data_IF_733990701655
#
_entry.id   IF_733990701655
#
_cell.length_a   1.000
_cell.length_b   1.000
_cell.length_c   1.000
_cell.angle_alpha   90.00
_cell.angle_beta   90.00
_cell.angle_gamma   90.00
#
_symmetry.space_group_name_H-M   'P 1'
#
loop_
_entity.id
_entity.type
_entity.pdbx_description
1 polymer ?
#
# COMPACT_ATOMS: atom_id res chain seq x y z
N UNK A 1 -54.97 -6.36 24.45
CA UNK A 1 -55.24 -5.55 23.29
C UNK A 1 -53.87 -4.28 23.73
N UNK A 2 -52.87 -4.96 23.21
CA UNK A 2 -51.06 -4.08 23.45
C UNK A 2 -51.34 -3.89 22.28
N UNK A 3 -51.02 -2.70 21.85
CA UNK A 3 -51.05 -1.52 20.66
C UNK A 3 -49.22 -1.78 20.19
N UNK A 4 -49.11 -2.73 18.97
CA UNK A 4 -47.82 -2.67 18.97
C UNK A 4 -47.33 -1.62 17.84
N UNK A 5 -46.75 -0.29 18.47
CA UNK A 5 -46.05 0.99 17.29
C UNK A 5 -45.20 0.28 16.99
N UNK A 6 -45.16 0.03 15.74
CA UNK A 6 -44.40 0.05 14.88
C UNK A 6 -43.92 1.24 14.21
N UNK A 7 -42.86 1.72 15.13
CA UNK A 7 -41.51 2.53 14.37
C UNK A 7 -41.54 2.51 12.83
N UNK A 8 -41.24 3.94 12.33
CA UNK A 8 -41.67 4.07 10.69
C UNK A 8 -40.15 3.16 10.30
N UNK A 9 -40.66 1.89 9.40
CA UNK A 9 -39.47 1.89 8.27
C UNK A 9 -38.85 2.69 7.50
N UNK A 10 -37.63 2.63 7.97
CA UNK A 10 -36.48 3.87 7.12
C UNK A 10 -36.66 3.66 5.82
N UNK A 11 -37.13 4.06 4.98
CA UNK A 11 -37.23 3.77 3.58
C UNK A 11 -36.38 3.80 3.20
N UNK A 12 -35.09 3.11 2.41
CA UNK A 12 -33.99 3.56 1.65
C UNK A 12 -33.26 5.00 1.61
N UNK A 13 -32.50 5.40 2.23
CA UNK A 13 -31.55 6.42 1.71
C UNK A 13 -31.21 6.13 1.08
N UNK A 14 -30.56 7.34 -0.72
CA UNK A 14 -29.77 6.84 -1.39
C UNK A 14 -28.71 6.30 -0.92
N UNK A 15 -27.40 6.21 -1.33
CA UNK A 15 -26.29 5.56 -0.61
C UNK A 15 -25.49 6.73 -0.53
N UNK A 16 -24.57 6.89 0.69
CA UNK A 16 -24.40 8.30 0.68
C UNK A 16 -22.42 8.55 -0.22
N UNK A 17 -22.24 9.42 -0.77
CA UNK A 17 -20.83 9.60 -1.34
C UNK A 17 -19.44 8.75 -0.76
N UNK A 18 -19.78 8.22 0.77
CA UNK A 18 -18.99 7.59 1.76
C UNK A 18 -19.19 6.19 1.77
N UNK A 19 -20.59 5.90 1.34
CA UNK A 19 -20.78 4.30 1.47
C UNK A 19 -20.62 4.14 -0.25
N UNK A 20 -20.72 4.79 -1.20
CA UNK A 20 -20.04 4.69 -2.35
C UNK A 20 -18.79 4.37 -2.91
N UNK A 21 -17.82 4.93 -1.93
CA UNK A 21 -16.36 5.16 -1.56
C UNK A 21 -16.07 3.75 -1.02
N UNK A 22 -16.04 3.42 -0.05
CA UNK A 22 -16.51 2.47 0.83
C UNK A 22 -16.75 1.06 -0.52
N UNK A 23 -17.58 0.78 -0.81
CA UNK A 23 -18.08 -0.32 -1.69
C UNK A 23 -16.99 -0.56 -2.96
N UNK A 24 -16.97 0.70 -3.07
CA UNK A 24 -15.42 0.87 -4.44
C UNK A 24 -14.46 0.28 -3.62
N UNK A 25 -13.94 0.74 -2.72
CA UNK A 25 -12.49 -0.02 -2.18
C UNK A 25 -12.58 -1.34 -1.70
N UNK A 26 -13.89 -2.02 -1.48
CA UNK A 26 -14.25 -2.84 -1.03
C UNK A 26 -13.61 -3.95 -2.32
N UNK A 27 -14.56 -3.92 -3.52
CA UNK A 27 -14.88 -4.34 -4.62
C UNK A 27 -12.94 -3.98 -5.43
N UNK A 28 -12.37 -3.37 -5.42
CA UNK A 28 -11.03 -3.14 -5.47
C UNK A 28 -9.60 -3.79 -4.60
N UNK A 29 -10.13 -3.98 -3.62
CA UNK A 29 -9.45 -5.13 -3.00
C UNK A 29 -9.84 -6.79 -2.94
N UNK A 30 -11.00 -6.88 -2.94
CA UNK A 30 -11.52 -8.13 -3.28
C UNK A 30 -10.78 -8.51 -4.86
N UNK A 31 -10.80 -7.91 -5.90
CA UNK A 31 -10.07 -7.73 -7.46
C UNK A 31 -8.15 -8.50 -6.84
N UNK A 32 -7.99 -7.52 -6.07
CA UNK A 32 -6.77 -7.32 -6.14
C UNK A 32 -6.25 -9.19 -4.98
N UNK A 33 -7.15 -9.22 -4.04
CA UNK A 33 -6.99 -10.75 -3.46
C UNK A 33 -6.95 -12.19 -4.41
N UNK A 34 -7.90 -11.80 -5.44
CA UNK A 34 -8.32 -13.15 -6.67
C UNK A 34 -6.84 -12.82 -7.28
N UNK A 35 -6.41 -11.80 -8.15
CA UNK A 35 -5.18 -11.21 -8.49
C UNK A 35 -3.88 -12.15 -7.70
N UNK A 36 -4.07 -12.13 -7.10
CA UNK A 36 -3.04 -12.95 -5.70
C UNK A 36 -3.08 -14.15 -5.46
N UNK A 37 -4.38 -14.48 -5.32
CA UNK A 37 -4.69 -16.31 -5.59
C UNK A 37 -3.91 -17.15 -7.18
N UNK A 38 -4.10 -16.02 -7.90
CA UNK A 38 -4.38 -16.35 -9.43
C UNK A 38 -2.78 -16.84 -9.64
N UNK A 39 -2.00 -15.75 -9.32
CA UNK A 39 -0.62 -15.66 -9.82
C UNK A 39 -0.30 -16.71 -8.76
N UNK A 40 -0.66 -16.89 -7.39
CA UNK A 40 0.09 -17.44 -6.28
C UNK A 40 0.15 -19.18 -6.90
N UNK A 41 -0.99 -19.95 -7.62
CA UNK A 41 -1.64 -20.58 -7.70
C UNK A 41 -0.73 -21.40 -9.34
N UNK A 42 -0.71 -19.99 -10.11
CA UNK A 42 0.54 -20.05 -11.53
C UNK A 42 1.71 -20.22 -10.99
N UNK A 43 2.33 -19.85 -10.18
CA UNK A 43 3.83 -19.67 -9.88
C UNK A 43 3.67 -21.24 -8.93
N UNK A 44 2.84 -21.93 -8.36
CA UNK A 44 2.96 -22.83 -7.81
C UNK A 44 3.17 -24.37 -9.43
N UNK A 45 2.44 -24.28 -10.03
CA UNK A 45 2.14 -24.99 -11.40
C UNK A 45 3.27 -24.80 -12.18
N UNK A 46 4.03 -23.52 -12.23
CA UNK A 46 5.45 -23.03 -12.95
C UNK A 46 6.18 -23.92 -12.22
N UNK A 47 6.66 -24.29 -10.88
CA UNK A 47 7.41 -24.80 -9.90
C UNK A 47 7.16 -26.33 -10.52
N UNK A 48 6.18 -26.91 -10.24
CA UNK A 48 5.93 -28.26 -10.15
C UNK A 48 6.56 -29.11 -11.70
N UNK A 49 6.39 -27.91 -13.06
CA UNK A 49 6.51 -28.17 -14.21
C UNK A 49 7.97 -27.92 -15.08
N UNK A 50 8.71 -27.02 -13.50
CA UNK A 50 10.17 -27.29 -14.17
C UNK A 50 10.88 -27.86 -13.12
N UNK A 51 10.61 -28.51 -11.73
CA UNK A 51 11.06 -29.82 -11.29
C UNK A 51 10.95 -31.19 -11.08
N UNK A 52 9.77 -31.42 -12.89
CA UNK A 52 9.90 -32.49 -13.47
C UNK A 52 8.61 -33.41 -12.15
N UNK A 53 7.83 -33.28 -11.61
CA UNK A 53 7.26 -33.78 -10.58
C UNK A 53 5.94 -34.24 -11.30
N UNK A 54 6.12 -33.84 -13.32
CA UNK A 54 4.21 -34.12 -13.52
C UNK A 54 5.07 -34.75 -15.01
N UNK A 55 4.63 -35.79 -15.48
CA UNK A 55 4.98 -36.31 -17.09
C UNK A 55 3.85 -36.83 -17.56
N UNK A 56 4.00 -36.99 -18.96
CA UNK A 56 3.04 -37.34 -20.35
C UNK A 56 2.00 -36.26 -20.17
N UNK A 57 0.76 -37.24 -20.07
CA UNK A 57 -0.50 -36.38 -20.37
C UNK A 57 -1.03 -34.98 -19.36
N UNK A 58 -0.60 -35.34 -17.81
CA UNK A 58 -0.77 -34.63 -17.10
C UNK A 58 0.27 -33.09 -17.11
N UNK A 59 0.86 -33.40 -17.68
CA UNK A 59 1.84 -32.01 -18.09
C UNK A 59 1.53 -31.00 -19.09
N UNK A 60 0.73 -31.48 -20.25
CA UNK A 60 0.00 -30.87 -21.20
C UNK A 60 -1.04 -29.95 -20.47
N UNK A 61 -1.65 -30.89 -19.44
CA UNK A 61 -2.88 -30.38 -18.99
C UNK A 61 -2.30 -29.06 -18.10
N UNK A 62 -1.22 -29.36 -17.28
CA UNK A 62 -1.17 -28.16 -16.11
C UNK A 62 -0.50 -26.94 -17.29
N UNK A 63 -0.16 -27.23 -18.56
CA UNK A 63 0.66 -25.80 -19.29
C UNK A 63 -0.82 -25.56 -19.91
N UNK A 64 -1.46 -26.04 -20.30
CA UNK A 64 -3.11 -25.76 -20.41
C UNK A 64 -4.13 -24.67 -19.71
N UNK A 65 -3.79 -25.62 -18.40
CA UNK A 65 -4.21 -24.57 -17.14
C UNK A 65 -3.34 -23.21 -16.54
N UNK A 66 -2.14 -23.32 -17.10
CA UNK A 66 -0.85 -22.23 -17.15
C UNK A 66 -1.57 -21.11 -17.91
N UNK A 67 -2.00 -21.24 -19.22
CA UNK A 67 -2.58 -20.37 -20.31
C UNK A 67 -3.82 -19.82 -19.52
N UNK A 68 -4.50 -20.64 -19.58
CA UNK A 68 -5.77 -20.01 -19.00
C UNK A 68 -5.79 -18.60 -17.75
N UNK A 69 -4.84 -19.44 -16.64
CA UNK A 69 -4.55 -18.35 -15.70
C UNK A 69 -4.04 -17.12 -16.00
N UNK A 70 -2.99 -17.77 -17.23
CA UNK A 70 -2.21 -16.33 -17.88
C UNK A 70 -3.36 -14.70 -17.97
N UNK A 71 -4.37 -15.65 -19.23
CA UNK A 71 -5.51 -14.98 -19.51
C UNK A 71 -6.14 -14.57 -18.54
N UNK A 72 -6.42 -15.55 -17.10
CA UNK A 72 -7.28 -14.44 -15.86
C UNK A 72 -6.52 -13.37 -15.42
N UNK A 73 -4.65 -13.62 -15.22
CA UNK A 73 -4.39 -12.47 -15.02
C UNK A 73 -4.00 -11.37 -16.00
N UNK A 74 -4.62 -11.11 -17.29
CA UNK A 74 -4.53 -10.17 -17.74
C UNK A 74 -6.30 -9.29 -17.64
N UNK A 75 -7.14 -9.86 -17.30
CA UNK A 75 -8.29 -9.86 -17.51
C UNK A 75 -8.59 -9.11 -16.06
N UNK A 76 -8.07 -10.08 -14.68
CA UNK A 76 -8.18 -9.59 -13.33
C UNK A 76 -7.69 -7.90 -13.53
N UNK A 77 -6.19 -7.98 -13.95
CA UNK A 77 -5.58 -7.02 -14.26
C UNK A 77 -6.17 -5.32 -14.83
N UNK A 78 -6.81 -5.55 -15.98
CA UNK A 78 -7.82 -4.48 -16.74
C UNK A 78 -8.83 -4.43 -15.80
N UNK A 79 -9.52 -5.25 -15.15
CA UNK A 79 -10.67 -5.13 -13.88
C UNK A 79 -10.08 -4.21 -12.52
N UNK A 80 -8.52 -4.57 -12.04
CA UNK A 80 -8.44 -3.74 -11.11
C UNK A 80 -8.00 -2.10 -11.44
N UNK A 81 -7.26 -1.90 -12.76
CA UNK A 81 -7.24 -0.60 -13.31
C UNK A 81 -8.71 0.10 -13.38
N UNK A 82 -9.93 -0.23 -13.62
CA UNK A 82 -11.37 -0.20 -13.90
C UNK A 82 -11.76 0.49 -12.60
N UNK A 83 -11.36 -0.43 -11.60
CA UNK A 83 -11.61 -0.37 -10.24
C UNK A 83 -11.18 0.86 -9.36
N UNK A 84 -9.72 0.90 -9.76
CA UNK A 84 -8.60 2.00 -8.75
C UNK A 84 -9.69 3.57 -9.68
N UNK A 85 -9.54 3.63 -11.07
CA UNK A 85 -10.27 4.55 -11.62
C UNK A 85 -11.71 5.41 -10.85
N UNK A 86 -12.43 3.98 -10.72
CA UNK A 86 -13.66 4.70 -9.97
C UNK A 86 -13.30 4.87 -8.25
N UNK A 87 -12.30 4.31 -7.56
CA UNK A 87 -12.15 4.75 -6.61
C UNK A 87 -11.29 6.48 -6.40
N UNK A 88 -10.48 6.56 -7.34
CA UNK A 88 -10.32 7.85 -7.42
C UNK A 88 -11.09 8.76 -7.79
N UNK A 89 -12.38 8.57 -9.05
CA UNK A 89 -13.11 9.35 -9.20
C UNK A 89 -14.12 9.83 -8.04
N UNK A 90 -14.28 8.59 -7.39
CA UNK A 90 -15.22 8.54 -6.25
C UNK A 90 -14.75 9.87 -4.81
N UNK A 91 -13.37 9.49 -5.16
CA UNK A 91 -12.39 10.13 -3.84
C UNK A 91 -12.46 12.21 -3.96
N UNK A 92 -12.93 12.20 -5.09
CA UNK A 92 -13.17 13.82 -5.45
C UNK A 92 -14.17 14.12 -5.40
N UNK A 93 -15.25 13.55 -4.76
CA UNK A 93 -16.51 14.00 -4.49
C UNK A 93 -17.12 14.64 -3.13
N UNK A 94 -16.88 15.61 -2.68
CA UNK A 94 -17.22 16.14 -1.58
C UNK A 94 -17.95 15.56 -0.50
N UNK A 95 -17.38 15.17 0.72
CA UNK A 95 -17.98 13.93 1.85
C UNK A 95 -17.27 12.77 1.58
N UNK A 96 -16.65 12.29 0.33
CA UNK A 96 -16.70 10.76 0.26
C UNK A 96 -15.24 11.06 1.14
N UNK A 97 -14.44 11.57 1.40
CA UNK A 97 -13.15 11.10 1.99
C UNK A 97 -13.35 11.48 4.16
N UNK A 98 -14.11 12.66 4.26
CA UNK A 98 -14.13 12.89 5.72
C UNK A 98 -14.46 12.26 6.83
N UNK A 99 -13.73 11.96 7.56
CA UNK A 99 -13.95 11.41 8.79
C UNK A 99 -15.48 11.64 8.98
N UNK A 100 -16.42 10.89 9.56
CA UNK A 100 -17.37 11.07 10.25
C UNK A 100 -17.42 12.40 11.48
N UNK A 101 -17.94 13.59 11.70
CA UNK A 101 -17.90 14.36 12.85
C UNK A 101 -18.42 13.56 14.18
N UNK A 102 -17.19 12.95 15.16
CA UNK A 102 -17.58 12.31 16.05
C UNK A 102 -18.65 13.04 16.77
N UNK A 103 -19.26 12.95 17.42
CA UNK A 103 -19.96 14.04 18.78
C UNK A 103 -19.42 14.26 19.49
N UNK A 104 -18.89 15.48 19.49
CA UNK A 104 -17.99 16.12 20.41
C UNK A 104 -18.84 15.71 21.76
N UNK A 105 -18.32 14.93 22.64
CA UNK A 105 -18.66 14.15 23.78
C UNK A 105 -18.32 15.69 24.84
N UNK A 106 -19.27 16.61 24.87
CA UNK A 106 -18.91 17.56 25.23
C UNK A 106 -19.67 17.27 26.88
N UNK A 107 -18.90 16.41 27.47
CA UNK A 107 -18.89 16.05 29.00
C UNK A 107 -18.31 17.15 29.70
N UNK A 108 -18.93 17.81 30.69
CA UNK A 108 -17.88 18.39 31.30
C UNK A 108 -16.21 17.90 32.35
N UNK A 109 -15.63 18.32 31.53
CA UNK A 109 -14.59 17.72 32.12
C UNK A 109 -14.09 18.17 33.49
N UNK A 110 -14.22 17.83 34.73
CA UNK A 110 -13.80 17.92 35.63
C UNK A 110 -12.81 17.16 36.11
N UNK A 111 -11.95 17.29 34.90
CA UNK A 111 -10.77 16.14 35.48
C UNK A 111 -9.60 16.89 36.42
N UNK A 112 -10.03 18.10 37.01
CA UNK A 112 -9.32 18.84 37.73
C UNK A 112 -8.32 18.42 38.72
N UNK A 113 -8.59 17.13 38.92
CA UNK A 113 -7.46 16.63 40.13
C UNK A 113 -6.72 15.96 39.30
N UNK A 114 -7.08 15.35 37.90
CA UNK A 114 -5.81 14.63 37.27
C UNK A 114 -5.01 15.55 36.63
N UNK A 115 -5.05 16.78 36.78
CA UNK A 115 -4.44 17.84 36.57
C UNK A 115 -3.46 18.23 37.29
N UNK A 116 -4.40 18.56 38.50
CA UNK A 116 -3.69 18.89 39.84
C UNK A 116 -2.30 17.64 40.27
N UNK A 117 -2.88 16.31 40.07
CA UNK A 117 -1.95 15.62 40.34
C UNK A 117 -0.98 15.26 39.35
N UNK A 118 -0.92 15.58 37.94
CA UNK A 118 0.67 15.39 37.21
C UNK A 118 1.20 16.81 37.58
N UNK A 119 0.15 18.05 37.84
CA UNK A 119 1.04 19.05 38.12
C UNK A 119 2.50 18.98 39.00
N UNK A 120 1.75 18.52 40.73
CA UNK A 120 2.20 17.74 41.95
C UNK A 120 3.16 16.72 41.86
N UNK A 121 2.98 16.06 41.05
CA UNK A 121 3.87 15.06 40.55
C UNK A 121 5.12 15.54 39.78
N UNK A 122 4.95 15.93 38.79
CA UNK A 122 6.36 17.27 38.29
C UNK A 122 7.18 17.84 38.81
N UNK A 123 6.00 18.86 39.84
CA UNK A 123 7.05 19.81 40.90
C UNK A 123 7.68 18.65 42.10
N UNK A 124 6.91 17.81 42.30
CA UNK A 124 7.89 16.42 43.27
C UNK A 124 8.52 15.94 42.71
N UNK A 125 8.90 15.16 41.54
CA UNK A 125 9.50 14.05 41.00
C UNK A 125 10.48 14.77 40.10
N UNK A 126 10.43 15.68 39.50
CA UNK A 126 11.46 16.50 38.65
C UNK A 126 12.79 16.74 39.64
N UNK A 127 12.26 17.81 40.87
CA UNK A 127 13.21 18.13 41.40
C UNK A 127 14.17 16.98 41.98
N UNK A 128 13.76 15.78 42.87
CA UNK A 128 13.89 14.49 43.44
C UNK A 128 14.78 14.13 42.55
N UNK A 129 14.50 13.38 40.91
CA UNK A 129 14.76 12.61 40.11
C UNK A 129 16.30 13.66 40.00
N UNK A 130 16.84 14.67 39.83
CA UNK A 130 17.67 15.99 39.30
C UNK A 130 18.46 15.67 40.79
N UNK A 131 18.13 16.09 41.66
CA UNK A 131 18.84 15.51 42.85
C UNK A 131 19.35 14.06 43.08
N UNK A 132 18.88 13.41 42.90
CA UNK A 132 19.50 12.13 42.86
C UNK A 132 20.26 11.78 41.71
N UNK A 133 20.12 12.08 40.41
CA UNK A 133 21.03 11.81 39.42
C UNK A 133 22.17 13.04 40.04
N UNK A 134 21.71 13.96 40.40
CA UNK A 134 23.15 14.84 40.67
C UNK A 134 23.88 14.32 41.78
N UNK A 135 23.46 13.31 43.05
CA UNK A 135 23.96 12.71 44.03
C UNK A 135 24.90 11.58 43.43
N UNK A 136 24.17 10.61 42.37
CA UNK A 136 25.29 9.70 41.59
C UNK A 136 26.17 10.15 41.02
N UNK A 137 25.96 10.85 40.47
CA UNK A 137 27.13 11.96 39.52
C UNK A 137 28.45 12.16 40.59
N UNK A 138 27.96 12.40 41.64
CA UNK A 138 29.06 13.24 42.60
C UNK A 138 29.37 11.99 43.62
N UNK A 139 28.62 10.80 43.38
CA UNK A 139 29.63 9.42 43.86
C UNK A 139 30.04 8.71 42.68
N UNK A 140 30.10 8.67 41.41
CA UNK A 140 30.27 7.78 40.38
C UNK A 140 31.41 8.16 39.35
N UNK A 141 32.45 8.82 39.68
CA UNK A 141 33.43 8.47 38.49
C UNK A 141 34.59 7.38 38.96
N UNK A 142 33.48 5.91 39.27
CA UNK A 142 34.14 4.91 39.02
C UNK A 142 33.15 4.03 38.02
N UNK A 143 32.34 4.90 37.32
CA UNK A 143 31.39 3.99 36.27
C UNK A 143 32.57 4.03 35.08
N UNK A 144 33.07 2.41 34.32
CA UNK A 144 33.87 2.79 33.48
C UNK A 144 33.84 3.96 32.06
N UNK A 145 34.70 4.28 31.21
CA UNK A 145 34.93 4.37 30.46
C UNK A 145 33.73 3.49 29.14
N UNK A 146 33.44 4.29 28.56
CA UNK A 146 32.55 3.45 27.17
C UNK A 146 33.48 2.49 26.35
N UNK A 147 33.29 0.96 26.74
CA UNK A 147 34.36 0.32 25.65
C UNK A 147 34.11 1.11 24.27
N UNK A 148 35.36 0.44 23.87
CA UNK A 148 35.34 1.27 21.74
C UNK A 148 34.65 0.64 21.18
N UNK A 149 34.04 1.11 20.26
CA UNK A 149 33.21 0.42 19.39
C UNK A 149 34.01 -0.71 18.83
N UNK A 150 33.33 -2.07 18.29
CA UNK A 150 33.87 -3.06 18.16
C UNK A 150 34.75 -2.71 16.77
N UNK A 151 35.55 -2.98 15.65
CA UNK A 151 35.75 -3.04 14.87
C UNK A 151 35.16 -3.15 13.56
N UNK A 152 34.55 -4.79 14.45
CA UNK A 152 33.46 -5.62 13.23
C UNK A 152 32.50 -4.98 12.72
N UNK A 153 32.10 -3.61 13.75
CA UNK A 153 30.71 -2.64 13.70
C UNK A 153 30.82 -1.96 12.46
N UNK A 154 31.91 -1.13 12.49
CA UNK A 154 32.42 -0.41 11.61
C UNK A 154 32.28 -0.97 10.10
N UNK A 155 32.90 -2.30 10.04
CA UNK A 155 32.76 -3.21 8.56
C UNK A 155 31.99 -3.11 8.30
N UNK A 156 30.70 -3.40 8.76
CA UNK A 156 29.36 -4.12 8.80
C UNK A 156 28.97 -2.64 8.34
N UNK A 157 29.07 -2.24 8.69
CA UNK A 157 28.39 -0.31 8.45
C UNK A 157 28.66 -0.10 7.00
N UNK A 158 30.08 0.02 6.82
CA UNK A 158 31.03 0.16 5.58
C UNK A 158 30.11 -1.08 4.64
N UNK A 159 29.74 -2.05 4.83
CA UNK A 159 29.58 -3.04 3.99
C UNK A 159 27.60 -2.59 3.21
N UNK A 160 26.94 -2.15 4.54
CA UNK A 160 26.07 -1.74 4.14
C UNK A 160 25.65 -0.72 3.54
N UNK A 161 26.63 0.58 3.59
CA UNK A 161 26.43 1.58 2.68
C UNK A 161 27.03 1.23 1.20
N UNK A 162 27.97 0.64 0.98
CA UNK A 162 28.35 0.07 -0.27
C UNK A 162 27.18 -0.73 -1.01
N UNK A 163 26.33 -1.43 -0.12
CA UNK A 163 25.26 -2.12 -0.41
C UNK A 163 24.05 -1.27 -1.18
N UNK A 164 23.42 -0.49 -0.57
CA UNK A 164 22.82 0.58 -0.29
C UNK A 164 23.07 1.42 -1.44
N UNK A 165 24.05 2.51 -1.92
CA UNK A 165 24.95 2.95 -3.05
C UNK A 165 24.43 1.95 -4.13
N UNK A 166 24.90 0.47 -4.15
CA UNK A 166 24.46 -0.53 -5.05
C UNK A 166 22.68 -0.13 -5.80
N UNK A 167 22.18 -0.38 -4.34
CA UNK A 167 20.53 -0.68 -4.85
C UNK A 167 20.45 0.27 -5.22
N UNK A 168 20.63 1.87 -5.16
CA UNK A 168 20.27 3.46 -5.63
C UNK A 168 20.51 3.37 -7.02
N UNK A 169 21.63 2.73 -7.30
CA UNK A 169 21.99 2.35 -9.09
C UNK A 169 20.96 1.51 -9.56
N UNK A 170 20.94 0.63 -9.36
CA UNK A 170 20.15 -0.79 -9.45
C UNK A 170 18.67 0.16 -9.85
N UNK A 171 17.88 0.81 -8.98
CA UNK A 171 16.81 1.46 -9.26
C UNK A 171 16.32 2.55 -9.89
N UNK A 172 17.73 3.25 -10.21
CA UNK A 172 17.66 4.47 -11.30
C UNK A 172 17.25 3.50 -12.69
N UNK A 173 18.63 2.80 -12.72
CA UNK A 173 18.70 1.98 -14.04
C UNK A 173 17.15 1.07 -13.94
N UNK A 174 16.85 0.24 -13.37
CA UNK A 174 15.50 -0.62 -13.41
C UNK A 174 14.11 0.38 -13.94
N UNK A 175 14.11 1.88 -13.01
CA UNK A 175 13.40 3.19 -13.58
C UNK A 175 13.24 3.13 -15.26
N UNK A 176 14.34 3.57 -15.31
CA UNK A 176 14.88 3.80 -17.29
C UNK A 176 14.42 2.43 -18.02
N UNK A 177 14.60 1.42 -17.91
CA UNK A 177 14.05 -0.05 -18.08
C UNK A 177 12.54 0.38 -17.96
N UNK A 178 11.75 0.37 -17.79
CA UNK A 178 10.11 0.91 -17.55
C UNK A 178 9.73 1.72 -18.08
N UNK A 179 10.70 2.88 -18.28
CA UNK A 179 10.38 4.00 -19.48
C UNK A 179 10.27 3.74 -20.56
N UNK A 180 11.69 3.30 -20.88
CA UNK A 180 11.89 2.53 -22.29
C UNK A 180 10.68 1.83 -22.77
N UNK A 181 10.73 1.06 -21.83
CA UNK A 181 9.63 0.03 -22.48
C UNK A 181 7.94 0.90 -22.88
N UNK A 182 7.71 1.78 -21.74
CA UNK A 182 6.76 2.62 -22.00
C UNK A 182 6.64 3.81 -22.92
N UNK A 183 7.64 4.28 -23.56
CA UNK A 183 7.87 4.81 -24.66
C UNK A 183 7.76 4.41 -25.75
N UNK A 184 8.19 2.80 -25.95
CA UNK A 184 7.68 1.85 -26.98
C UNK A 184 6.72 1.58 -27.09
N UNK A 185 5.87 1.37 -26.25
CA UNK A 185 4.48 0.76 -26.31
C UNK A 185 3.52 2.21 -26.61
N UNK A 186 4.59 3.17 -25.94
CA UNK A 186 3.54 4.36 -26.10
C UNK A 186 3.71 4.74 -27.47
N UNK A 187 4.60 4.67 -28.25
CA UNK A 187 5.19 5.26 -29.45
C UNK A 187 4.31 4.16 -31.09
N UNK A 188 4.24 3.10 -30.12
CA UNK A 188 3.54 1.80 -31.13
C UNK A 188 2.35 2.70 -31.24
N UNK A 189 1.32 2.81 -30.76
CA UNK A 189 0.44 3.28 -30.73
C UNK A 189 -0.35 4.31 -31.07
N UNK A 190 0.39 5.10 -31.95
CA UNK A 190 0.60 6.62 -32.58
C UNK A 190 1.11 6.86 -33.59
N UNK A 191 1.34 6.07 -34.68
CA UNK A 191 1.32 5.70 -35.72
C UNK A 191 0.19 5.49 -37.06
N UNK A 192 -0.42 6.52 -37.56
CA UNK A 192 -1.69 6.27 -38.21
C UNK A 192 -1.25 5.98 -39.53
N UNK A 193 -1.48 4.45 -39.67
CA UNK A 193 -0.82 4.50 -41.04
C UNK A 193 -1.42 5.05 -42.08
N UNK A 194 -2.36 5.87 -42.26
CA UNK A 194 -3.24 6.46 -43.10
C UNK A 194 -2.21 7.97 -43.96
N UNK A 195 -1.51 8.67 -43.09
CA UNK A 195 -0.32 9.58 -43.34
C UNK A 195 0.15 9.43 -44.71
N UNK A 196 0.60 7.98 -45.20
CA UNK A 196 1.41 7.60 -46.00
C UNK A 196 1.01 7.23 -46.92
N UNK A 197 -0.43 7.05 -47.82
CA UNK A 197 -1.12 6.88 -48.32
C UNK A 197 -1.68 7.86 -49.16
N UNK A 198 -2.17 9.16 -48.79
CA UNK A 198 -3.01 10.07 -49.03
C UNK A 198 -1.76 10.76 -49.99
N UNK A 199 -0.38 10.94 -49.95
CA UNK A 199 0.31 11.64 -50.69
C UNK A 199 0.65 10.99 -52.29
N UNK A 200 0.37 10.02 -52.98
CA UNK A 200 1.20 9.13 -53.83
C UNK A 200 -0.55 8.90 -55.02
N UNK A 201 -1.53 9.94 -54.19
CA UNK A 201 -2.66 10.20 -55.53
C UNK A 201 -2.82 11.62 -56.10
N UNK A 202 -2.47 12.28 -56.52
CA UNK A 202 -2.61 13.65 -57.42
C UNK A 202 -2.11 12.76 -58.97
N UNK A 203 -3.16 12.38 -59.58
CA UNK A 203 -3.07 12.50 -61.26
C UNK A 203 -3.52 14.01 -60.95
N UNK A 204 -2.67 14.59 -62.55
CA UNK A 204 -3.46 16.26 -62.89
C UNK A 204 -4.54 15.78 -64.21
N UNK A 205 -5.39 16.31 -64.30
CA UNK A 205 -6.76 15.99 -65.32
C UNK A 205 -5.63 16.96 -66.35
#
# INVERSE_FOLDING_TARGET
MVEMTQGPAIAGAAPTAREMLQAFVAQRNELRNQLEQVTGERLSIARRLREGEVSGVDKLGLESRLQALDARTLELTQSLAAADLRVSTQMGVPGASVPPSSPRNNRPQDDWWLEMGFVLALVLLVPSSLAMARRIWRRGSTIGTPAPMSPDLDDRLIRLEQAVDAVAVEVERVGEGQRYVTRILGAGAAEPIEARAAERYEVPR
#
